data_IF_034755784983
#
_entry.id   IF_034755784983
#
_cell.length_a   1.000
_cell.length_b   1.000
_cell.length_c   1.000
_cell.angle_alpha   90.00
_cell.angle_beta   90.00
_cell.angle_gamma   90.00
#
_symmetry.space_group_name_H-M   'P 1'
#
loop_
_entity.id
_entity.type
_entity.pdbx_description
1 polymer ?
#
# COMPACT_ATOMS: atom_id res chain seq x y z
N UNK A 1 -56.90 5.95 -63.84
CA UNK A 1 -57.81 6.71 -62.17
C UNK A 1 -58.05 6.12 -61.53
N UNK A 2 -57.64 5.25 -61.52
CA UNK A 2 -57.51 4.37 -59.75
C UNK A 2 -56.47 4.01 -58.77
N UNK A 3 -55.37 4.54 -59.12
CA UNK A 3 -54.10 5.14 -58.43
C UNK A 3 -53.96 6.10 -57.28
N UNK A 4 -54.81 7.48 -58.18
CA UNK A 4 -54.89 8.22 -57.36
C UNK A 4 -55.35 8.59 -55.57
N UNK A 5 -56.47 7.70 -55.84
CA UNK A 5 -57.48 7.45 -54.57
C UNK A 5 -56.85 6.77 -53.05
N UNK A 6 -55.49 5.86 -53.43
CA UNK A 6 -55.35 5.12 -52.24
C UNK A 6 -53.99 6.08 -51.64
N UNK A 7 -53.35 7.23 -52.48
CA UNK A 7 -51.92 7.78 -52.24
C UNK A 7 -52.30 8.71 -51.36
N UNK A 8 -53.87 9.61 -51.65
CA UNK A 8 -54.52 10.34 -50.64
C UNK A 8 -54.98 9.77 -48.91
N UNK A 9 -55.28 8.87 -49.26
CA UNK A 9 -55.91 8.24 -47.53
C UNK A 9 -54.86 7.74 -46.80
N UNK A 10 -53.48 7.35 -47.31
CA UNK A 10 -52.22 7.42 -46.60
C UNK A 10 -51.36 8.60 -46.40
N UNK A 11 -51.71 10.07 -46.87
CA UNK A 11 -51.39 10.99 -46.53
C UNK A 11 -51.83 11.77 -45.15
N UNK A 12 -53.12 11.81 -45.56
CA UNK A 12 -53.82 12.01 -44.59
C UNK A 12 -54.08 11.29 -43.12
N UNK A 13 -53.40 10.42 -43.06
CA UNK A 13 -53.62 9.22 -41.86
C UNK A 13 -52.21 9.33 -40.89
N UNK A 14 -51.00 9.81 -42.06
CA UNK A 14 -49.56 10.28 -41.55
C UNK A 14 -49.58 11.90 -40.47
N UNK A 15 -50.70 12.79 -40.86
CA UNK A 15 -50.80 13.78 -40.55
C UNK A 15 -51.85 13.97 -39.31
N UNK A 16 -52.54 12.83 -39.25
CA UNK A 16 -53.71 13.01 -37.83
C UNK A 16 -53.07 12.14 -36.95
N UNK A 17 -51.78 11.25 -36.70
CA UNK A 17 -51.18 10.44 -36.19
C UNK A 17 -49.83 11.04 -35.17
N UNK A 18 -49.46 12.39 -35.73
CA UNK A 18 -48.41 13.45 -34.95
C UNK A 18 -48.61 14.08 -34.02
N UNK A 19 -50.60 14.88 -34.20
CA UNK A 19 -50.84 15.40 -33.45
C UNK A 19 -51.43 14.54 -32.52
N UNK A 20 -51.80 13.30 -32.30
CA UNK A 20 -52.28 12.68 -31.29
C UNK A 20 -51.27 12.02 -30.72
N UNK A 21 -49.92 11.86 -30.55
CA UNK A 21 -48.75 11.96 -29.50
C UNK A 21 -48.49 12.91 -29.01
N UNK A 22 -48.89 14.49 -29.41
CA UNK A 22 -48.08 15.43 -29.28
C UNK A 22 -48.94 15.88 -28.04
N UNK A 23 -50.33 15.23 -27.60
CA UNK A 23 -51.05 15.07 -26.39
C UNK A 23 -51.30 13.96 -26.00
N UNK A 24 -50.44 13.07 -25.47
CA UNK A 24 -50.44 11.88 -24.69
C UNK A 24 -50.00 12.46 -23.23
N UNK A 25 -50.43 11.95 -22.25
CA UNK A 25 -49.72 12.18 -20.77
C UNK A 25 -48.89 11.72 -20.68
N UNK A 26 -48.19 10.53 -21.35
CA UNK A 26 -46.96 10.07 -21.22
C UNK A 26 -45.60 11.59 -22.18
N UNK A 27 -46.31 12.55 -23.00
CA UNK A 27 -45.30 13.33 -23.44
C UNK A 27 -45.28 14.87 -22.43
N UNK A 28 -46.15 15.07 -21.78
CA UNK A 28 -46.49 16.09 -21.00
C UNK A 28 -45.46 15.47 -19.73
N UNK A 29 -45.90 14.57 -19.61
CA UNK A 29 -44.82 14.62 -18.44
C UNK A 29 -43.44 13.76 -18.21
N UNK A 30 -43.01 13.37 -19.74
CA UNK A 30 -41.62 14.15 -20.41
C UNK A 30 -41.19 15.34 -20.19
N UNK A 31 -42.21 16.29 -20.95
CA UNK A 31 -41.78 18.01 -21.26
C UNK A 31 -41.32 18.32 -19.85
N UNK A 32 -42.46 17.78 -18.47
CA UNK A 32 -41.86 18.38 -17.32
C UNK A 32 -41.02 17.79 -16.51
N UNK A 33 -40.51 16.60 -16.94
CA UNK A 33 -38.72 16.03 -16.49
C UNK A 33 -37.68 16.76 -17.15
N UNK A 34 -37.83 17.37 -18.57
CA UNK A 34 -36.77 17.80 -19.65
C UNK A 34 -36.84 19.08 -18.60
N UNK A 35 -37.82 19.72 -18.31
CA UNK A 35 -37.80 21.38 -17.62
C UNK A 35 -37.23 21.09 -16.14
N UNK A 36 -37.58 20.14 -15.18
CA UNK A 36 -36.75 19.94 -14.45
C UNK A 36 -35.35 19.55 -14.36
N UNK A 37 -35.05 18.84 -15.33
CA UNK A 37 -33.52 18.24 -15.53
C UNK A 37 -32.64 19.99 -15.97
N UNK A 38 -33.48 20.65 -16.52
CA UNK A 38 -32.87 22.23 -17.16
C UNK A 38 -32.73 23.04 -16.31
N UNK A 39 -33.53 22.94 -14.82
CA UNK A 39 -33.74 23.91 -14.07
C UNK A 39 -32.89 23.31 -12.84
N UNK A 40 -32.65 22.04 -12.10
CA UNK A 40 -31.86 21.46 -11.90
C UNK A 40 -29.59 21.44 -12.51
N UNK A 41 -29.81 21.59 -13.49
CA UNK A 41 -28.91 22.01 -14.38
C UNK A 41 -28.27 23.28 -13.86
N UNK A 42 -29.34 24.37 -13.97
CA UNK A 42 -29.03 25.86 -13.82
C UNK A 42 -28.50 25.94 -12.61
N UNK A 43 -29.52 25.45 -11.27
CA UNK A 43 -29.01 25.54 -9.79
C UNK A 43 -27.36 24.98 -9.84
N UNK A 44 -27.29 23.70 -10.13
CA UNK A 44 -26.19 22.85 -10.06
C UNK A 44 -24.47 23.86 -10.99
N UNK A 45 -25.01 24.62 -11.90
CA UNK A 45 -24.18 25.79 -12.62
C UNK A 45 -24.27 27.15 -11.76
N UNK A 46 -25.14 27.24 -11.30
CA UNK A 46 -25.37 28.76 -10.47
C UNK A 46 -24.08 28.71 -9.15
N UNK A 47 -24.57 26.56 -8.32
CA UNK A 47 -23.53 26.51 -7.51
C UNK A 47 -22.23 26.36 -7.80
N UNK A 48 -21.67 26.39 -8.93
CA UNK A 48 -20.53 25.63 -9.18
C UNK A 48 -19.76 27.29 -9.69
N UNK A 49 -20.50 28.38 -9.94
CA UNK A 49 -20.28 29.52 -9.94
C UNK A 49 -19.38 30.17 -8.60
N UNK A 50 -20.68 29.93 -7.25
CA UNK A 50 -20.50 30.00 -6.33
C UNK A 50 -19.52 29.64 -5.99
N UNK A 51 -19.12 28.47 -6.05
CA UNK A 51 -18.20 27.63 -5.31
C UNK A 51 -16.55 28.10 -6.22
N UNK A 52 -16.72 28.38 -7.36
CA UNK A 52 -15.52 29.29 -8.28
C UNK A 52 -14.92 30.82 -7.46
N UNK A 53 -16.39 31.84 -7.19
CA UNK A 53 -16.00 32.86 -6.40
C UNK A 53 -15.50 32.81 -5.25
N UNK A 54 -15.80 31.73 -3.85
CA UNK A 54 -15.39 31.42 -2.55
C UNK A 54 -13.99 30.73 -2.79
N UNK A 55 -13.95 30.04 -3.83
CA UNK A 55 -12.33 29.73 -3.87
C UNK A 55 -11.10 30.62 -4.31
N UNK A 56 -11.83 31.57 -5.55
CA UNK A 56 -10.73 32.90 -5.56
C UNK A 56 -10.48 33.69 -4.32
N UNK A 57 -11.98 33.93 -3.30
CA UNK A 57 -11.30 35.11 -2.06
C UNK A 57 -10.65 33.60 -1.48
N UNK A 58 -10.93 32.47 -1.00
CA UNK A 58 -9.92 32.28 -0.25
C UNK A 58 -8.39 32.20 -0.70
N UNK A 59 -8.07 31.99 -1.66
CA UNK A 59 -7.29 32.44 -2.78
C UNK A 59 -6.20 33.82 -2.15
N UNK A 60 -7.09 34.49 -2.29
CA UNK A 60 -6.64 36.05 -1.83
C UNK A 60 -6.15 36.07 -0.45
N UNK A 61 -7.04 35.66 0.76
CA UNK A 61 -6.84 35.12 1.81
C UNK A 61 -5.23 34.52 2.28
N UNK A 62 -5.19 33.13 1.96
CA UNK A 62 -3.92 32.74 1.62
C UNK A 62 -2.82 33.44 1.34
N UNK A 63 -3.00 34.28 0.27
CA UNK A 63 -1.86 34.81 -0.26
C UNK A 63 -1.65 36.58 0.93
N UNK A 64 -2.42 36.60 1.11
CA UNK A 64 -2.11 37.88 2.29
C UNK A 64 -1.92 37.50 4.10
N UNK A 65 -2.31 36.05 4.01
CA UNK A 65 -1.93 34.90 5.28
C UNK A 65 0.01 34.64 5.07
N UNK A 66 0.35 34.66 3.93
CA UNK A 66 1.69 34.03 3.57
C UNK A 66 2.22 35.31 3.76
N UNK A 67 2.24 36.56 2.90
CA UNK A 67 2.79 38.18 3.17
C UNK A 67 3.09 38.08 4.43
N UNK A 68 2.28 38.14 5.34
CA UNK A 68 2.29 38.27 6.96
C UNK A 68 3.16 36.88 7.86
N UNK A 69 3.26 36.32 7.52
CA UNK A 69 3.83 34.91 7.75
C UNK A 69 5.57 35.30 7.94
N UNK A 70 5.68 35.66 6.15
CA UNK A 70 7.08 36.60 5.26
C UNK A 70 7.34 37.24 6.13
N UNK A 71 6.42 38.02 6.37
CA UNK A 71 7.32 39.62 7.29
C UNK A 71 7.46 38.96 8.82
N UNK A 72 6.73 37.97 9.53
CA UNK A 72 6.96 37.56 10.28
C UNK A 72 8.21 36.74 10.62
N UNK A 73 8.77 36.29 9.56
CA UNK A 73 9.55 35.23 9.64
C UNK A 73 11.19 36.23 9.39
N UNK A 74 10.90 37.70 8.76
CA UNK A 74 11.94 38.13 8.68
C UNK A 74 12.50 39.16 9.86
N UNK A 75 11.24 39.56 10.65
CA UNK A 75 11.48 40.04 11.81
C UNK A 75 12.06 39.31 12.84
N UNK A 76 12.22 37.38 13.06
CA UNK A 76 12.02 36.61 13.61
C UNK A 76 13.69 36.49 13.27
N UNK A 77 14.18 36.39 12.04
CA UNK A 77 15.55 36.04 11.57
C UNK A 77 16.33 37.70 11.75
N UNK A 78 15.91 38.98 12.06
CA UNK A 78 16.72 40.25 12.62
C UNK A 78 17.10 40.17 13.88
N UNK A 79 16.02 39.51 14.98
CA UNK A 79 15.95 39.36 16.13
C UNK A 79 17.22 38.39 16.86
N UNK A 80 17.10 37.27 16.02
CA UNK A 80 17.67 36.02 16.94
C UNK A 80 19.42 36.36 16.03
N UNK A 81 20.00 37.20 15.29
CA UNK A 81 20.80 37.39 14.22
C UNK A 81 21.53 38.36 15.22
N UNK A 82 21.32 38.57 16.18
CA UNK A 82 22.25 39.70 17.05
C UNK A 82 23.17 38.74 18.30
N UNK A 83 23.00 37.29 18.57
CA UNK A 83 22.69 36.70 19.49
C UNK A 83 24.03 35.10 19.33
N UNK A 84 24.47 34.36 19.03
CA UNK A 84 24.79 33.31 18.44
C UNK A 84 26.13 33.47 17.22
N UNK A 85 26.62 34.48 16.32
CA UNK A 85 27.64 34.42 15.41
C UNK A 85 28.99 34.59 15.98
N UNK A 86 29.24 34.02 17.10
CA UNK A 86 30.96 34.41 17.43
C UNK A 86 31.05 33.13 17.61
N UNK A 87 30.96 31.87 17.14
CA UNK A 87 31.61 30.51 17.99
C UNK A 87 31.93 29.05 16.49
N UNK A 88 31.08 29.27 15.58
CA UNK A 88 31.26 28.38 15.28
C UNK A 88 31.94 28.65 13.16
N UNK A 89 32.87 29.74 12.98
CA UNK A 89 33.10 30.16 11.68
C UNK A 89 34.58 28.98 11.55
N UNK A 90 34.82 28.24 11.97
CA UNK A 90 36.03 27.28 11.81
C UNK A 90 35.93 26.04 11.05
N UNK A 91 34.65 25.40 11.11
CA UNK A 91 34.55 24.06 11.08
C UNK A 91 33.85 23.25 9.80
N UNK A 92 33.55 24.42 8.72
CA UNK A 92 33.38 23.53 7.45
C UNK A 92 33.99 24.16 6.61
N UNK A 93 35.33 23.32 5.83
CA UNK A 93 35.24 23.18 4.63
C UNK A 93 35.79 22.20 4.25
N UNK A 94 34.93 21.02 3.34
CA UNK A 94 35.31 20.02 2.84
C UNK A 94 34.57 18.83 3.63
N UNK A 95 33.45 18.63 2.69
CA UNK A 95 32.72 17.24 3.23
C UNK A 95 32.28 17.30 1.83
N UNK A 96 32.35 15.93 1.67
CA UNK A 96 31.39 15.82 -0.02
C UNK A 96 30.33 15.41 0.64
N UNK A 97 29.23 15.85 -0.62
CA UNK A 97 28.13 15.79 -0.52
C UNK A 97 27.77 13.92 -1.09
N UNK A 98 27.34 13.38 -0.18
CA UNK A 98 27.19 11.78 -0.16
C UNK A 98 26.06 11.75 -0.87
N UNK A 99 25.34 11.23 -2.18
CA UNK A 99 24.13 10.73 -2.74
C UNK A 99 23.40 10.44 -1.39
N UNK A 100 22.39 10.77 -1.57
CA UNK A 100 20.61 10.43 -0.66
C UNK A 100 20.45 8.88 -1.28
N UNK A 101 20.07 8.04 -0.06
CA UNK A 101 19.83 6.82 -0.17
C UNK A 101 18.72 6.48 -1.57
N UNK A 102 19.24 5.73 -2.13
CA UNK A 102 18.01 5.74 -3.42
C UNK A 102 16.52 5.45 -3.00
N UNK A 103 15.86 4.48 -2.03
CA UNK A 103 14.79 4.47 -1.65
C UNK A 103 14.20 5.58 -0.66
N UNK A 104 15.10 6.56 0.21
CA UNK A 104 14.83 7.91 0.54
C UNK A 104 14.67 9.06 -0.57
N UNK A 105 15.30 8.68 -1.42
CA UNK A 105 15.07 10.11 -2.89
C UNK A 105 13.50 9.32 -3.36
N UNK A 106 13.28 8.21 -3.64
CA UNK A 106 12.20 7.89 -4.07
C UNK A 106 10.72 8.37 -2.69
N UNK A 107 11.43 8.06 -1.25
CA UNK A 107 10.14 8.51 -0.72
C UNK A 107 10.07 10.68 -0.67
N UNK A 108 11.49 11.26 -0.74
CA UNK A 108 11.67 12.36 -1.00
C UNK A 108 10.67 12.76 -1.91
N UNK A 109 11.13 12.41 -3.40
CA UNK A 109 10.30 12.39 -4.59
C UNK A 109 8.40 12.61 -4.49
N UNK A 110 8.35 11.65 -3.84
CA UNK A 110 6.52 11.43 -3.14
C UNK A 110 6.55 12.66 -2.36
N UNK A 111 7.17 12.84 -1.42
CA UNK A 111 7.00 14.16 -0.41
C UNK A 111 6.46 15.42 -1.05
N UNK A 112 7.74 15.76 -2.25
CA UNK A 112 7.95 17.07 -2.47
C UNK A 112 6.71 17.00 -3.67
N UNK A 113 6.09 16.00 -4.60
CA UNK A 113 5.41 16.14 -4.98
C UNK A 113 3.99 15.93 -4.76
N UNK A 114 3.71 16.42 -3.26
CA UNK A 114 2.51 16.32 -2.17
C UNK A 114 1.75 14.76 -2.64
N UNK A 115 2.17 13.76 -2.82
CA UNK A 115 1.91 12.60 -3.56
C UNK A 115 2.15 11.74 -2.59
N UNK A 116 3.02 11.85 -1.82
CA UNK A 116 3.00 11.18 0.01
C UNK A 116 2.20 11.71 0.16
N UNK A 117 0.46 11.52 1.10
CA UNK A 117 -0.05 11.83 1.82
C UNK A 117 0.68 11.92 3.08
N UNK A 118 0.31 12.88 3.99
CA UNK A 118 0.83 13.35 5.50
C UNK A 118 1.04 11.61 6.18
N UNK A 119 0.95 10.27 5.56
CA UNK A 119 1.22 9.42 5.91
C UNK A 119 2.55 9.09 5.38
N UNK A 120 3.23 10.17 7.08
CA UNK A 120 4.86 9.65 7.22
C UNK A 120 4.84 8.00 6.97
N UNK A 121 6.50 7.43 6.58
CA UNK A 121 6.52 6.05 7.35
C UNK A 121 6.54 4.88 5.91
N UNK A 122 5.97 3.46 6.19
CA UNK A 122 6.19 2.62 6.05
C UNK A 122 4.62 2.35 4.66
N UNK A 123 4.06 2.82 4.55
CA UNK A 123 2.47 2.56 3.81
C UNK A 123 2.03 3.77 2.89
N UNK A 124 3.55 4.54 2.77
CA UNK A 124 3.47 5.49 1.25
C UNK A 124 3.79 4.35 -0.04
N UNK A 125 2.77 4.42 -0.95
CA UNK A 125 3.12 3.89 -1.95
C UNK A 125 3.07 4.49 -2.97
N UNK A 126 4.23 4.08 -4.19
CA UNK A 126 4.41 4.35 -5.11
C UNK A 126 3.59 5.12 -6.17
N UNK A 127 3.23 6.12 -7.13
CA UNK A 127 2.33 6.34 -8.09
C UNK A 127 1.04 6.97 -8.02
N UNK A 128 0.73 7.09 -6.57
CA UNK A 128 0.05 7.95 -5.81
C UNK A 128 -0.55 9.08 -6.58
N UNK A 129 -1.82 9.87 -7.37
CA UNK A 129 -2.10 11.51 -7.56
C UNK A 129 -3.09 11.49 -6.75
N UNK A 130 -3.18 12.92 -6.65
CA UNK A 130 -4.19 13.69 -6.16
C UNK A 130 -5.40 13.89 -6.93
N UNK A 131 -6.50 13.11 -6.58
CA UNK A 131 -7.62 13.41 -6.98
C UNK A 131 -8.70 14.23 -5.98
N UNK A 132 -9.61 15.66 -6.65
CA UNK A 132 -10.18 15.97 -5.76
C UNK A 132 -9.12 16.99 -4.85
N UNK A 133 -9.87 17.49 -3.49
CA UNK A 133 -9.04 18.02 -2.34
C UNK A 133 -8.44 16.90 -1.68
N UNK A 134 -8.42 15.84 -1.28
CA UNK A 134 -7.83 15.19 -0.35
C UNK A 134 -7.98 13.41 -0.62
N UNK A 135 -8.42 13.32 -2.19
CA UNK A 135 -7.95 12.08 -2.12
C UNK A 135 -6.68 12.00 -2.99
N UNK A 136 -6.01 10.58 -3.07
CA UNK A 136 -5.60 9.90 -3.91
C UNK A 136 -5.62 8.76 -4.52
N UNK A 137 -5.30 8.30 -5.75
CA UNK A 137 -5.77 7.09 -6.50
C UNK A 137 -4.33 6.84 -7.45
N UNK A 138 -3.92 5.84 -7.12
CA UNK A 138 -2.48 4.97 -7.54
C UNK A 138 -2.80 3.75 -7.84
N UNK A 139 -2.05 3.34 -8.11
CA UNK A 139 -2.04 1.44 -8.12
C UNK A 139 -0.68 1.16 -9.77
N UNK A 140 -0.26 -0.32 -9.62
CA UNK A 140 0.41 -0.71 -10.07
C UNK A 140 0.18 -1.97 -10.73
N UNK A 141 0.80 -2.53 -11.61
CA UNK A 141 0.56 -4.01 -12.41
C UNK A 141 1.55 -4.76 -12.43
N UNK A 142 2.18 -5.67 -12.55
CA UNK A 142 3.08 -6.72 -12.75
C UNK A 142 2.34 -7.19 -14.06
N UNK A 143 3.72 -8.20 -14.89
CA UNK A 143 3.69 -8.83 -15.89
C UNK A 143 4.76 -9.29 -16.01
N UNK A 144 4.84 -11.15 -16.01
CA UNK A 144 5.67 -11.56 -15.98
C UNK A 144 5.79 -12.54 -17.41
N UNK A 145 6.90 -13.05 -17.78
CA UNK A 145 6.94 -14.50 -18.74
C UNK A 145 8.02 -15.40 -17.98
N UNK A 146 7.62 -16.48 -17.96
CA UNK A 146 8.32 -18.09 -17.29
C UNK A 146 8.37 -18.63 -18.30
N UNK A 147 9.59 -19.37 -18.77
CA UNK A 147 10.50 -20.03 -19.18
C UNK A 147 10.99 -21.02 -18.30
N UNK A 148 10.98 -22.76 -18.23
CA UNK A 148 11.72 -23.55 -17.65
C UNK A 148 11.73 -24.86 -17.98
N UNK A 149 12.79 -25.31 -17.60
CA UNK A 149 13.26 -26.84 -18.39
C UNK A 149 12.26 -27.74 -17.89
N UNK A 150 11.69 -27.55 -16.72
CA UNK A 150 11.02 -28.75 -15.97
C UNK A 150 9.44 -28.65 -16.23
N UNK A 151 9.56 -30.16 -17.41
CA UNK A 151 7.69 -30.00 -17.48
C UNK A 151 6.66 -29.84 -16.67
N UNK A 152 7.09 -30.07 -15.50
CA UNK A 152 6.03 -29.78 -13.98
C UNK A 152 5.61 -28.46 -14.14
N UNK A 153 6.60 -27.51 -14.55
CA UNK A 153 6.74 -26.10 -14.57
C UNK A 153 5.59 -24.92 -15.19
N UNK A 154 4.81 -24.45 -14.81
CA UNK A 154 3.84 -23.65 -15.69
C UNK A 154 4.74 -22.81 -16.60
N UNK A 155 4.93 -22.66 -17.98
CA UNK A 155 5.20 -21.46 -18.79
C UNK A 155 4.25 -20.55 -19.61
N UNK A 156 5.27 -19.58 -20.04
CA UNK A 156 4.30 -18.31 -20.78
C UNK A 156 4.33 -17.07 -20.41
N UNK A 157 3.26 -16.36 -20.54
CA UNK A 157 3.07 -15.13 -19.95
C UNK A 157 2.24 -14.93 -18.76
N UNK A 158 2.14 -13.90 -17.79
CA UNK A 158 1.30 -14.55 -16.71
C UNK A 158 0.76 -12.86 -16.10
N UNK A 159 -0.07 -12.35 -16.33
CA UNK A 159 0.27 -10.95 -14.85
C UNK A 159 0.00 -11.50 -13.70
N UNK A 160 0.79 -11.30 -12.82
CA UNK A 160 0.22 -11.62 -11.31
C UNK A 160 -0.53 -10.55 -10.43
N UNK A 161 -0.35 -9.45 -10.48
CA UNK A 161 -1.09 -8.45 -9.89
C UNK A 161 -1.75 -7.29 -10.40
N UNK A 162 -2.69 -6.56 -10.57
CA UNK A 162 -3.38 -5.41 -10.70
C UNK A 162 -3.91 -5.26 -8.98
N UNK A 163 -3.28 -3.89 -9.10
CA UNK A 163 -3.29 -3.55 -7.78
C UNK A 163 -3.78 -1.78 -7.68
N UNK A 164 -4.59 -1.31 -7.65
CA UNK A 164 -5.38 -0.26 -7.23
C UNK A 164 -5.50 0.43 -5.63
N UNK A 165 -4.66 1.44 -5.74
CA UNK A 165 -4.92 2.11 -4.16
C UNK A 165 -6.33 3.24 -4.08
N UNK A 166 -6.60 3.80 -3.31
CA UNK A 166 -7.59 4.91 -3.01
C UNK A 166 -7.15 5.13 -1.26
N UNK A 167 -6.88 6.20 -1.32
CA UNK A 167 -5.54 7.21 -0.25
C UNK A 167 -7.04 7.87 -0.10
N UNK A 168 -7.00 8.50 0.97
CA UNK A 168 -7.72 9.73 1.43
C UNK A 168 -7.52 10.76 2.58
N UNK A 169 -7.23 11.75 2.79
CA UNK A 169 -6.99 12.87 3.97
C UNK A 169 -8.46 13.07 4.57
N UNK A 170 -9.59 12.51 5.02
CA UNK A 170 -10.81 12.65 5.82
C UNK A 170 -10.83 13.87 6.33
N UNK A 171 -9.89 14.36 7.51
CA UNK A 171 -9.43 15.19 7.69
C UNK A 171 -7.67 15.68 8.15
N UNK A 172 -7.28 16.57 8.87
CA UNK A 172 -6.38 16.59 9.70
C UNK A 172 -5.72 15.59 10.19
N UNK A 173 -6.64 15.01 11.17
CA UNK A 173 -6.33 13.55 12.18
C UNK A 173 -6.80 12.04 11.38
N UNK A 174 -8.01 12.48 10.60
CA UNK A 174 -8.08 10.90 10.28
C UNK A 174 -7.75 10.63 8.69
N UNK A 175 -7.82 9.50 8.90
CA UNK A 175 -6.88 9.37 7.61
C UNK A 175 -7.54 7.95 7.00
N UNK A 176 -7.59 7.68 5.62
CA UNK A 176 -8.03 6.43 5.08
C UNK A 176 -6.87 5.93 3.97
N UNK A 177 -6.68 4.21 3.99
CA UNK A 177 -5.57 4.05 3.03
C UNK A 177 -6.74 2.82 2.86
N UNK A 178 -6.75 2.16 1.59
CA UNK A 178 -6.90 0.62 0.95
C UNK A 178 -6.34 0.52 -0.28
N UNK A 179 -5.79 -0.72 -0.45
CA UNK A 179 -5.29 -1.83 -1.31
C UNK A 179 -6.20 -2.93 -1.66
N UNK A 180 -6.57 -2.80 -3.28
CA UNK A 180 -7.22 -3.81 -3.91
C UNK A 180 -6.08 -4.73 -4.57
N UNK A 181 -6.23 -6.18 -4.14
CA UNK A 181 -5.25 -6.68 -5.58
C UNK A 181 -6.41 -7.91 -6.46
N UNK A 182 -6.08 -7.55 -7.45
CA UNK A 182 -6.76 -8.31 -8.48
C UNK A 182 -5.52 -9.60 -8.74
N UNK A 183 -5.46 -11.01 -8.84
CA UNK A 183 -4.58 -11.92 -8.91
C UNK A 183 -5.36 -12.50 -10.06
N UNK A 184 -4.26 -12.84 -11.20
CA UNK A 184 -4.33 -13.54 -12.63
C UNK A 184 -6.54 -13.41 -13.19
N UNK A 185 -6.35 -11.96 -13.42
CA UNK A 185 -7.56 -11.72 -13.60
C UNK A 185 -8.89 -11.38 -12.86
N UNK A 186 -8.55 -12.13 -11.75
CA UNK A 186 -10.21 -11.86 -11.09
C UNK A 186 -10.75 -12.43 -10.85
N UNK A 187 -12.20 -12.10 -10.67
CA UNK A 187 -13.60 -12.86 -10.24
C UNK A 187 -13.94 -13.83 -11.38
N UNK A 188 -13.89 -14.88 -11.39
CA UNK A 188 -15.29 -15.64 -11.67
C UNK A 188 -15.64 -15.46 -13.48
N UNK A 189 -15.61 -16.59 -14.14
CA UNK A 189 -15.91 -16.93 -15.75
C UNK A 189 -14.67 -17.65 -16.67
N UNK A 190 -14.51 -18.91 -15.32
CA UNK A 190 -13.54 -19.93 -16.19
C UNK A 190 -12.27 -19.60 -16.61
N UNK A 191 -12.10 -18.86 -15.56
CA UNK A 191 -10.32 -18.14 -15.20
C UNK A 191 -10.24 -17.98 -13.26
N UNK A 192 -8.79 -18.86 -13.31
CA UNK A 192 -8.49 -18.63 -11.77
C UNK A 192 -8.47 -17.64 -10.92
N UNK A 193 -8.53 -16.63 -11.35
CA UNK A 193 -8.23 -15.02 -10.93
C UNK A 193 -9.11 -14.82 -9.35
N UNK A 194 -8.33 -14.29 -8.52
CA UNK A 194 -8.82 -13.61 -7.55
C UNK A 194 -8.80 -12.21 -7.18
N UNK A 195 -9.82 -11.57 -6.72
CA UNK A 195 -10.07 -10.16 -5.85
C UNK A 195 -9.77 -9.96 -4.19
N UNK A 196 -8.67 -9.48 -3.85
CA UNK A 196 -8.69 -9.61 -2.14
C UNK A 196 -8.05 -8.11 -1.91
N UNK A 197 -9.30 -7.69 -0.78
CA UNK A 197 -8.53 -6.39 -0.03
C UNK A 197 -7.03 -6.49 0.77
N UNK A 198 -5.94 -6.18 -0.09
CA UNK A 198 -5.26 -6.70 0.79
C UNK A 198 -4.74 -5.93 1.74
N UNK A 199 -5.32 -4.31 2.29
CA UNK A 199 -5.59 -4.02 3.31
C UNK A 199 -6.34 -2.62 3.01
N UNK A 200 -7.12 -2.38 4.13
CA UNK A 200 -8.13 -1.58 4.44
C UNK A 200 -7.66 -0.64 5.64
N UNK A 201 -7.19 0.77 6.10
CA UNK A 201 -7.15 0.94 7.32
C UNK A 201 -7.73 2.27 7.55
N UNK A 202 -8.28 3.27 9.08
CA UNK A 202 -8.32 4.06 9.23
C UNK A 202 -7.52 4.45 10.24
N UNK A 203 -6.78 5.54 10.25
CA UNK A 203 -6.19 5.91 11.07
C UNK A 203 -6.25 7.40 11.56
N UNK A 204 -5.96 7.18 13.22
CA UNK A 204 -6.91 8.74 13.88
C UNK A 204 -4.92 9.20 14.64
N UNK A 205 -4.62 10.51 14.15
CA UNK A 205 -3.55 10.86 14.45
C UNK A 205 -3.41 11.78 15.81
N UNK A 206 -3.15 11.55 16.36
CA UNK A 206 -2.61 12.08 17.81
C UNK A 206 -1.57 13.14 17.69
N UNK A 207 -0.17 13.06 17.67
CA UNK A 207 0.95 13.45 17.67
C UNK A 207 2.15 12.52 16.95
N UNK A 208 3.10 12.74 16.87
CA UNK A 208 3.74 12.16 15.58
C UNK A 208 4.64 10.23 16.73
N UNK A 209 4.29 10.60 17.94
CA UNK A 209 5.02 9.45 18.87
C UNK A 209 3.59 8.37 19.17
N UNK A 210 2.40 8.74 18.96
CA UNK A 210 1.42 7.95 19.07
C UNK A 210 0.44 8.26 18.32
N UNK A 211 -0.28 7.19 17.53
CA UNK A 211 -1.20 7.49 16.87
C UNK A 211 -1.87 6.15 17.17
N UNK A 212 -3.48 5.94 16.44
CA UNK A 212 -3.98 4.74 16.73
C UNK A 212 -4.57 4.54 14.97
N UNK A 213 -4.79 2.99 14.92
CA UNK A 213 -4.77 2.42 13.66
C UNK A 213 -6.07 1.23 13.39
N UNK A 214 -7.13 1.30 13.05
CA UNK A 214 -8.06 -0.13 12.79
C UNK A 214 -8.21 -0.60 11.28
N UNK A 215 -8.84 -1.96 11.34
CA UNK A 215 -9.00 -2.09 9.96
C UNK A 215 -8.67 -3.38 9.57
N UNK A 216 -8.37 -3.70 8.21
CA UNK A 216 -7.20 -4.90 7.96
C UNK A 216 -6.19 -4.44 7.88
N UNK A 217 -5.13 -4.86 8.41
CA UNK A 217 -3.78 -3.96 8.50
C UNK A 217 -2.95 -5.22 7.81
N UNK A 218 -1.70 -4.35 7.38
CA UNK A 218 -0.87 -5.80 6.61
C UNK A 218 -0.07 -5.92 8.10
N UNK A 219 -0.38 -6.90 8.72
CA UNK A 219 0.81 -7.73 9.73
C UNK A 219 2.09 -7.31 9.79
N UNK A 220 2.67 -6.47 10.83
CA UNK A 220 4.11 -5.98 10.72
C UNK A 220 5.44 -6.88 11.42
N UNK A 221 4.93 -8.09 10.77
CA UNK A 221 5.83 -9.16 10.68
C UNK A 221 7.08 -9.49 9.62
N UNK A 222 8.13 -8.56 9.88
CA UNK A 222 8.80 -8.77 9.06
C UNK A 222 9.03 -7.43 8.03
N UNK A 223 9.97 -6.68 7.42
CA UNK A 223 10.06 -5.19 7.04
C UNK A 223 9.27 -6.19 6.01
N UNK A 224 9.45 -6.73 5.22
CA UNK A 224 9.02 -7.40 3.58
C UNK A 224 7.98 -7.31 3.51
N UNK A 225 7.00 -7.97 4.63
CA UNK A 225 5.39 -7.67 4.57
C UNK A 225 5.32 -6.33 4.27
N UNK A 226 5.27 -5.66 4.55
CA UNK A 226 4.76 -3.91 5.18
C UNK A 226 5.63 -3.37 3.25
N UNK A 227 6.77 -3.84 2.45
CA UNK A 227 6.87 -2.87 1.19
C UNK A 227 7.14 -4.32 0.62
N UNK A 228 6.44 -5.42 0.32
CA UNK A 228 6.27 -6.35 -0.42
C UNK A 228 5.97 -6.01 -1.95
N UNK A 229 5.24 -5.08 -2.69
CA UNK A 229 5.34 -3.91 -3.53
C UNK A 229 6.30 -5.18 -5.04
N UNK A 230 5.83 -5.18 -6.03
CA UNK A 230 6.60 -5.28 -7.10
C UNK A 230 7.17 -4.56 -7.90
N UNK A 231 7.02 -3.10 -7.09
CA UNK A 231 8.07 -2.16 -8.10
C UNK A 231 8.90 -1.63 -7.23
N UNK A 232 8.73 -1.97 -6.12
CA UNK A 232 9.98 -1.73 -5.12
C UNK A 232 11.20 -2.97 -5.05
N UNK A 233 10.79 -4.21 -5.55
CA UNK A 233 11.56 -5.21 -5.32
C UNK A 233 12.63 -5.40 -6.93
N UNK A 234 13.76 -5.66 -6.86
CA UNK A 234 14.66 -5.65 -7.73
C UNK A 234 14.47 -7.49 -8.05
N UNK A 235 13.72 -8.27 -7.33
CA UNK A 235 13.58 -9.88 -7.84
C UNK A 235 12.06 -9.77 -8.04
N UNK A 236 11.94 -10.45 -8.79
CA UNK A 236 10.22 -11.39 -9.25
C UNK A 236 9.61 -12.15 -8.09
N UNK A 237 10.25 -13.31 -7.87
CA UNK A 237 9.97 -14.04 -6.29
C UNK A 237 10.80 -13.15 -5.26
N UNK A 238 9.42 -13.70 -4.48
CA UNK A 238 10.05 -13.49 -2.91
C UNK A 238 11.24 -14.13 -2.18
N UNK A 239 11.60 -13.39 -0.74
CA UNK A 239 12.85 -15.30 -0.23
C UNK A 239 11.79 -15.82 0.09
N UNK A 240 12.80 -17.02 0.26
CA UNK A 240 12.03 -18.21 1.04
C UNK A 240 11.55 -17.85 2.23
N UNK A 241 11.80 -17.59 3.29
CA UNK A 241 11.21 -16.86 4.21
C UNK A 241 10.16 -16.32 4.69
N UNK A 242 9.82 -15.44 3.53
CA UNK A 242 8.88 -14.54 2.69
C UNK A 242 7.88 -15.57 2.24
N UNK A 243 8.38 -16.41 2.05
CA UNK A 243 6.86 -17.27 1.38
C UNK A 243 6.66 -18.60 2.16
N UNK A 244 7.78 -18.91 3.29
CA UNK A 244 7.05 -20.14 3.92
C UNK A 244 7.28 -19.94 5.56
N UNK A 245 8.09 -19.18 6.16
CA UNK A 245 7.94 -18.56 7.76
C UNK A 245 6.90 -17.72 8.15
N UNK A 246 7.86 -16.26 7.32
CA UNK A 246 6.26 -15.22 7.94
C UNK A 246 6.05 -14.92 6.35
N UNK A 247 5.25 -15.30 5.96
CA UNK A 247 4.54 -15.60 4.51
C UNK A 247 3.98 -13.76 4.03
N UNK A 248 4.55 -12.94 3.28
CA UNK A 248 3.91 -11.43 2.48
C UNK A 248 3.01 -11.64 2.39
N UNK A 249 2.12 -10.36 1.96
CA UNK A 249 0.60 -10.24 2.17
C UNK A 249 0.12 -10.76 3.53
N UNK A 250 0.14 -11.02 4.65
CA UNK A 250 0.01 -11.17 5.75
C UNK A 250 -0.95 -9.97 5.81
N UNK A 251 -2.32 -9.76 6.03
CA UNK A 251 -3.10 -9.19 6.34
C UNK A 251 -4.03 -9.59 7.82
N UNK A 252 -4.16 -8.65 8.74
CA UNK A 252 -5.55 -9.76 9.77
C UNK A 252 -6.10 -8.16 10.04
N UNK A 253 -7.73 -8.60 10.52
CA UNK A 253 -8.62 -7.69 11.36
C UNK A 253 -8.43 -7.50 12.06
N UNK A 254 -7.42 -5.66 12.55
CA UNK A 254 -7.16 -5.28 14.05
C UNK A 254 -7.82 -4.38 14.21
N UNK A 255 -6.98 -3.52 15.42
CA UNK A 255 -6.40 -2.42 16.16
C UNK A 255 -5.75 -2.37 17.06
N UNK A 256 -4.82 -0.83 17.10
CA UNK A 256 -4.09 -0.71 17.86
C UNK A 256 -3.14 0.89 17.51
N UNK A 257 -1.77 0.71 17.98
CA UNK A 257 -1.05 2.01 18.26
C UNK A 257 -0.08 1.77 17.48
N UNK A 258 0.72 2.96 16.63
CA UNK A 258 1.98 3.12 15.97
C UNK A 258 2.33 4.50 16.26
N UNK A 259 3.63 4.71 16.31
CA UNK A 259 4.38 6.23 15.96
C UNK A 259 5.81 5.87 16.00
N UNK A 260 6.54 7.00 15.80
CA UNK A 260 8.06 7.84 14.90
C UNK A 260 7.85 8.20 16.45
N UNK A 261 9.38 8.50 16.74
CA UNK A 261 9.89 9.21 17.83
C UNK A 261 11.63 9.27 16.93
N UNK A 262 12.24 10.63 17.45
CA UNK A 262 13.44 10.73 16.97
C UNK A 262 14.72 11.12 18.30
N UNK A 263 15.12 9.84 18.35
CA UNK A 263 16.06 10.40 19.59
C UNK A 263 17.20 10.82 19.25
N UNK A 264 17.72 11.46 18.26
CA UNK A 264 18.37 12.73 17.53
C UNK A 264 18.12 13.04 16.41
N UNK A 265 18.70 14.29 16.03
CA UNK A 265 18.50 14.90 14.82
C UNK A 265 18.94 13.89 13.54
N UNK A 266 19.60 12.67 13.89
CA UNK A 266 19.68 11.74 12.51
C UNK A 266 19.58 10.64 12.91
N UNK A 267 18.35 10.25 13.93
CA UNK A 267 17.96 8.79 14.26
C UNK A 267 16.41 8.80 13.91
N UNK A 268 15.87 7.72 13.64
CA UNK A 268 14.15 7.33 13.08
C UNK A 268 14.14 6.28 14.31
N UNK A 269 13.15 5.93 15.35
CA UNK A 269 12.83 4.91 16.09
C UNK A 269 11.16 4.81 14.90
N UNK A 270 10.55 4.18 14.84
CA UNK A 270 9.10 3.80 14.05
C UNK A 270 9.20 2.30 14.85
N UNK A 271 7.95 2.22 15.71
CA UNK A 271 7.45 1.21 16.02
C UNK A 271 5.59 1.16 16.00
N UNK A 272 4.97 -0.22 15.89
CA UNK A 272 3.82 -0.65 15.94
C UNK A 272 3.35 -1.77 16.17
N UNK A 273 1.93 -1.37 17.06
CA UNK A 273 1.34 -2.81 18.06
C UNK A 273 0.41 -3.15 18.38
N UNK A 274 -0.07 -4.07 17.26
CA UNK A 274 -1.75 -4.39 17.29
C UNK A 274 -2.30 -5.84 17.74
N UNK A 275 -3.64 -5.52 18.54
CA UNK A 275 -4.34 -6.75 18.67
C UNK A 275 -5.39 -7.12 17.28
N UNK A 276 -4.82 -8.53 16.86
CA UNK A 276 -5.98 -8.69 16.00
C UNK A 276 -6.73 -10.33 16.17
N UNK A 277 -7.28 -10.80 15.02
CA UNK A 277 -8.12 -12.06 15.22
C UNK A 277 -7.02 -12.70 14.92
N UNK A 278 -6.06 -13.29 14.76
CA UNK A 278 -5.62 -14.00 14.35
C UNK A 278 -4.80 -14.65 12.92
N UNK A 279 -3.77 -14.08 12.50
CA UNK A 279 -2.97 -13.90 10.93
C UNK A 279 -3.19 -15.47 10.45
N UNK A 280 -2.93 -16.57 11.12
CA UNK A 280 -2.78 -17.87 10.73
C UNK A 280 -3.67 -18.65 11.82
N UNK A 281 -4.74 -19.77 10.63
CA UNK A 281 -4.98 -20.89 10.96
C UNK A 281 -4.38 -22.35 10.82
N UNK A 282 -3.52 -22.41 11.80
CA UNK A 282 -2.92 -23.72 11.80
C UNK A 282 -3.75 -25.59 11.60
N UNK A 283 -4.63 -25.38 12.38
CA UNK A 283 -5.10 -26.64 12.64
C UNK A 283 -6.93 -26.50 13.14
N UNK A 284 -7.66 -27.75 12.38
CA UNK A 284 -9.14 -27.69 12.79
C UNK A 284 -9.34 -28.68 13.47
N UNK A 285 -10.70 -28.58 14.09
CA UNK A 285 -10.95 -29.74 15.56
C UNK A 285 -11.48 -30.88 14.73
N UNK A 286 -11.24 -31.56 13.52
CA UNK A 286 -11.47 -32.49 12.53
C UNK A 286 -10.07 -33.06 12.47
N UNK A 287 -8.53 -32.46 13.15
CA UNK A 287 -7.32 -32.64 12.51
C UNK A 287 -6.74 -32.51 11.45
N UNK A 288 -7.54 -31.43 10.29
CA UNK A 288 -6.83 -30.59 9.51
C UNK A 288 -5.66 -30.13 9.17
N UNK A 289 -4.19 -29.93 9.34
CA UNK A 289 -3.26 -29.41 9.48
C UNK A 289 -3.06 -28.01 7.61
N UNK A 290 -3.20 -27.16 8.09
CA UNK A 290 -2.40 -25.98 6.81
C UNK A 290 -1.42 -25.27 6.83
N UNK A 291 -0.29 -26.10 8.50
CA UNK A 291 1.14 -25.92 8.54
C UNK A 291 1.38 -26.74 7.81
N UNK A 292 2.85 -27.06 7.18
CA UNK A 292 3.36 -28.16 6.41
C UNK A 292 4.54 -28.23 5.89
N UNK A 293 5.36 -29.31 5.50
CA UNK A 293 6.99 -29.26 5.50
C UNK A 293 6.93 -28.59 3.88
N UNK A 294 5.87 -28.73 2.75
CA UNK A 294 5.96 -28.09 1.73
C UNK A 294 5.59 -26.17 1.25
N UNK A 295 4.56 -26.07 2.35
CA UNK A 295 4.23 -24.97 2.32
C UNK A 295 4.54 -23.77 3.63
N UNK A 296 5.34 -24.21 4.62
CA UNK A 296 5.48 -24.13 5.69
C UNK A 296 4.00 -23.45 6.02
N UNK A 297 3.73 -22.16 6.83
CA UNK A 297 2.69 -21.34 7.27
C UNK A 297 1.91 -20.29 5.96
N UNK A 298 2.73 -20.64 4.97
CA UNK A 298 2.21 -20.17 4.22
C UNK A 298 0.16 -20.24 3.54
N UNK A 299 -0.08 -21.42 3.38
CA UNK A 299 -1.38 -22.01 2.94
C UNK A 299 -2.34 -21.81 4.48
N UNK A 300 -1.89 -21.58 5.85
CA UNK A 300 -2.89 -20.97 6.85
C UNK A 300 -3.12 -19.71 7.45
N UNK A 301 -2.17 -18.74 6.72
CA UNK A 301 -2.55 -17.17 6.06
C UNK A 301 -4.00 -17.02 6.36
N UNK A 302 -4.67 -16.02 7.13
CA UNK A 302 -5.83 -14.93 6.69
C UNK A 302 -5.85 -13.90 7.46
N UNK A 303 -6.76 -12.56 6.86
CA UNK A 303 -7.49 -11.86 7.66
C UNK A 303 -8.60 -12.52 7.62
N UNK A 304 -9.19 -12.91 8.91
CA UNK A 304 -9.98 -13.68 8.69
C UNK A 304 -11.11 -12.22 9.96
N UNK A 305 -12.80 -12.64 9.29
CA UNK A 305 -13.74 -12.08 9.57
C UNK A 305 -13.63 -12.85 11.47
N UNK A 306 -14.56 -12.01 12.47
CA UNK A 306 -15.33 -12.47 13.53
C UNK A 306 -15.68 -14.30 13.50
N UNK A 307 -15.04 -15.02 13.95
CA UNK A 307 -15.73 -16.19 14.27
C UNK A 307 -14.69 -17.24 15.56
N UNK A 308 -15.38 -18.53 15.55
CA UNK A 308 -14.51 -18.99 16.38
C UNK A 308 -13.65 -19.94 16.65
N UNK A 309 -12.70 -20.03 15.71
CA UNK A 309 -11.63 -20.77 15.00
C UNK A 309 -10.48 -20.25 16.10
N UNK A 310 -10.58 -18.73 16.84
CA UNK A 310 -9.86 -18.23 17.63
C UNK A 310 -10.20 -17.32 18.67
N UNK A 311 -10.46 -17.89 20.00
CA UNK A 311 -11.32 -16.99 21.62
C UNK A 311 -10.46 -16.15 21.66
N UNK A 312 -9.32 -16.36 21.49
CA UNK A 312 -7.86 -15.18 22.23
C UNK A 312 -7.46 -14.20 20.81
N UNK A 313 -7.10 -12.87 21.13
CA UNK A 313 -6.91 -11.77 19.93
C UNK A 313 -5.45 -12.33 19.97
N UNK A 314 -4.96 -12.51 18.40
CA UNK A 314 -3.70 -12.00 18.43
C UNK A 314 -2.79 -11.31 18.51
N UNK A 315 -1.73 -10.95 19.28
CA UNK A 315 -0.55 -10.20 19.16
C UNK A 315 0.66 -9.72 18.03
N UNK A 316 0.69 -8.59 17.79
CA UNK A 316 2.03 -8.55 16.69
C UNK A 316 2.25 -6.98 17.04
N UNK A 317 3.63 -7.25 16.92
CA UNK A 317 4.43 -5.56 17.04
C UNK A 317 5.58 -5.36 16.39
N UNK A 318 6.03 -4.66 16.01
CA UNK A 318 7.65 -4.23 15.23
C UNK A 318 8.24 -2.98 15.51
N UNK A 319 9.42 -2.70 15.69
CA UNK A 319 10.20 -1.87 16.04
C UNK A 319 11.26 -1.90 14.97
N UNK A 320 11.36 -0.65 14.18
CA UNK A 320 12.48 0.00 13.25
C UNK A 320 13.50 0.80 14.22
N UNK A 321 15.09 1.01 14.22
CA UNK A 321 15.83 1.74 14.37
C UNK A 321 16.26 2.24 13.56
N UNK A 322 16.70 3.28 12.69
CA UNK A 322 17.15 4.15 11.68
C UNK A 322 18.66 4.97 12.75
N UNK A 323 19.67 4.50 12.93
CA UNK A 323 21.08 5.45 14.01
C UNK A 323 21.08 6.44 13.12
N UNK A 324 21.12 6.73 11.22
CA UNK A 324 21.87 7.86 10.64
C UNK A 324 20.75 7.21 9.00
N UNK A 325 21.01 8.22 8.50
CA UNK A 325 20.38 8.11 7.03
C UNK A 325 20.68 6.50 6.34
N UNK A 326 20.09 5.63 5.66
CA UNK A 326 20.98 4.51 4.85
C UNK A 326 21.11 3.35 5.75
N UNK A 327 20.64 3.55 7.09
CA UNK A 327 20.97 2.35 7.93
C UNK A 327 20.01 1.86 8.56
N UNK A 328 18.75 1.08 8.95
CA UNK A 328 17.76 0.62 9.61
C UNK A 328 18.04 -1.06 10.12
N UNK A 329 17.35 -1.38 11.11
CA UNK A 329 17.52 -2.38 11.92
C UNK A 329 16.13 -2.64 12.24
N UNK A 330 15.28 -3.67 12.02
CA UNK A 330 14.17 -4.19 12.60
C UNK A 330 13.76 -5.16 13.53
N UNK A 331 13.07 -5.55 14.00
CA UNK A 331 12.30 -6.67 14.80
C UNK A 331 11.18 -6.41 15.53
N UNK A 332 10.93 -7.98 14.74
CA UNK A 332 8.80 -8.30 15.14
C UNK A 332 8.77 -9.06 15.64
N UNK A 333 7.58 -9.42 16.26
CA UNK A 333 7.08 -10.47 17.33
C UNK A 333 5.48 -10.81 17.14
N UNK A 334 4.89 -11.65 16.91
CA UNK A 334 3.39 -12.31 16.79
C UNK A 334 3.23 -13.20 17.43
N UNK A 335 2.45 -13.31 18.29
CA UNK A 335 1.59 -14.44 18.94
C UNK A 335 0.21 -14.57 18.67
N UNK A 336 -0.29 -15.45 18.55
CA UNK A 336 -1.80 -16.63 18.59
C UNK A 336 -2.17 -17.40 18.76
N UNK A 337 -3.05 -18.27 19.09
CA UNK A 337 -3.74 -19.21 19.18
C UNK A 337 -4.05 -19.84 16.92
N UNK A 338 -3.29 -21.35 17.13
CA UNK A 338 -3.94 -21.37 15.57
C UNK A 338 -5.01 -22.00 15.55
N UNK A 339 -5.11 -22.95 16.00
CA UNK A 339 -6.47 -24.49 16.35
C UNK A 339 -7.59 -23.90 16.72
N UNK A 340 -8.38 -24.57 16.49
CA UNK A 340 -10.14 -24.45 16.38
C UNK A 340 -9.91 -24.72 18.16
N UNK A 341 -9.45 -25.38 18.77
CA UNK A 341 -9.48 -26.28 20.24
C UNK A 341 -9.22 -24.95 21.23
N UNK A 342 -8.00 -24.18 20.64
CA UNK A 342 -7.50 -23.11 21.40
C UNK A 342 -6.42 -23.46 22.91
N UNK A 343 -5.65 -24.75 21.86
CA UNK A 343 -5.04 -25.58 23.09
C UNK A 343 -3.53 -25.27 22.03
N UNK A 344 -3.20 -24.89 20.77
CA UNK A 344 -2.23 -24.37 20.49
C UNK A 344 -1.81 -23.41 20.12
N UNK A 345 -0.28 -23.08 19.88
CA UNK A 345 0.34 -21.67 19.77
C UNK A 345 0.89 -21.29 19.21
N UNK A 346 0.81 -20.29 18.09
CA UNK A 346 2.25 -19.85 17.31
C UNK A 346 2.79 -18.51 17.63
N UNK A 347 4.11 -18.45 18.02
CA UNK A 347 4.84 -17.50 18.60
C UNK A 347 6.11 -17.18 17.16
N UNK A 348 5.80 -16.59 16.54
CA UNK A 348 7.10 -15.87 16.00
C UNK A 348 8.00 -14.75 16.04
N UNK A 349 9.07 -14.93 15.61
CA UNK A 349 9.86 -13.60 16.02
C UNK A 349 10.80 -13.84 14.44
N UNK A 350 11.38 -12.12 14.50
CA UNK A 350 11.90 -12.11 13.04
C UNK A 350 12.90 -10.83 13.47
N UNK A 351 14.12 -10.82 12.42
CA UNK A 351 15.55 -9.51 12.75
C UNK A 351 15.07 -9.19 11.26
N UNK A 352 14.92 -7.90 10.82
CA UNK A 352 15.48 -7.39 9.37
C UNK A 352 16.46 -6.31 9.68
N UNK A 353 17.25 -6.13 8.69
CA UNK A 353 18.46 -4.99 8.49
C UNK A 353 18.33 -4.32 7.06
N UNK A 354 18.58 -2.94 6.81
CA UNK A 354 18.95 -2.54 5.31
C UNK A 354 20.25 -1.38 5.78
N UNK A 355 20.91 -1.61 4.70
CA UNK A 355 21.96 -1.02 5.02
C UNK A 355 22.56 -0.36 3.44
N UNK A 356 22.23 1.22 3.05
CA UNK A 356 22.31 1.68 1.89
C UNK A 356 23.88 2.68 1.64
N UNK A 357 24.67 2.58 1.04
CA UNK A 357 26.27 3.66 0.90
C UNK A 357 26.39 3.67 -0.04
N UNK A 358 25.80 4.79 -1.00
CA UNK A 358 25.98 5.37 -2.41
C UNK A 358 25.15 3.90 -3.30
N UNK A 359 25.79 3.73 -4.40
CA UNK A 359 25.39 2.02 -5.12
C UNK A 359 24.86 0.82 -4.77
N UNK A 360 25.61 1.13 -3.14
CA UNK A 360 25.62 -0.60 -2.94
C UNK A 360 24.31 -0.47 -1.58
N UNK A 361 23.22 -1.47 -1.71
CA UNK A 361 22.96 -1.70 -0.45
C UNK A 361 22.85 -3.45 -0.13
N UNK A 362 22.79 -3.41 0.88
CA UNK A 362 22.80 -5.04 1.77
C UNK A 362 21.28 -5.05 2.52
N UNK A 363 20.43 -6.06 2.64
CA UNK A 363 19.67 -5.96 3.63
C UNK A 363 18.92 -7.20 3.48
N UNK A 364 18.59 -8.17 4.97
CA UNK A 364 18.28 -9.38 5.19
C UNK A 364 17.81 -9.43 6.10
N UNK A 365 16.64 -10.11 5.80
CA UNK A 365 15.26 -10.93 6.83
C UNK A 365 15.55 -12.14 7.35
N UNK A 366 15.51 -12.39 8.43
CA UNK A 366 15.27 -14.42 9.35
C UNK A 366 14.35 -14.12 10.41
N UNK A 367 13.42 -15.30 10.31
CA UNK A 367 12.70 -15.66 11.10
C UNK A 367 12.28 -16.38 11.69
N UNK A 368 12.03 -16.95 12.95
CA UNK A 368 12.05 -18.24 13.64
C UNK A 368 10.89 -18.31 13.97
N UNK A 369 9.84 -19.27 13.71
CA UNK A 369 8.34 -19.52 14.50
C UNK A 369 8.54 -20.87 15.63
N UNK A 370 8.31 -20.82 16.25
CA UNK A 370 7.86 -21.85 17.58
C UNK A 370 6.32 -22.32 17.78
N UNK A 371 6.24 -22.92 16.96
CA UNK A 371 4.87 -23.89 16.93
C UNK A 371 4.51 -24.57 18.64
N UNK A 372 3.87 -24.58 19.31
CA UNK A 372 2.96 -25.79 20.31
C UNK A 372 2.48 -26.20 19.67
N UNK A 373 2.67 -27.79 19.96
CA UNK A 373 1.89 -28.66 19.48
C UNK A 373 1.28 -29.95 21.11
N UNK A 374 -0.35 -30.43 20.63
CA UNK A 374 -0.52 -31.49 21.56
C UNK A 374 -0.61 -32.29 20.63
N UNK A 375 -1.23 -33.67 20.98
CA UNK A 375 -1.52 -34.73 20.14
C UNK A 375 -1.76 -34.55 18.90
N UNK A 376 -2.87 -34.26 19.07
CA UNK A 376 -3.54 -33.85 17.77
C UNK A 376 -3.00 -33.29 17.08
N UNK A 377 -2.15 -31.68 17.09
CA UNK A 377 -1.02 -31.27 16.82
C UNK A 377 -0.01 -32.56 15.93
N UNK A 378 0.46 -33.28 16.79
CA UNK A 378 1.44 -33.89 16.49
C UNK A 378 1.21 -35.12 15.11
N UNK A 379 -0.27 -35.71 15.74
CA UNK A 379 -0.83 -36.30 14.79
C UNK A 379 -0.95 -35.74 13.06
N UNK A 380 -1.26 -34.69 13.01
CA UNK A 380 -1.51 -34.16 12.05
C UNK A 380 -0.37 -33.22 11.43
N UNK A 381 0.67 -34.31 11.72
CA UNK A 381 2.24 -33.83 11.11
C UNK A 381 2.43 -32.03 11.41
N UNK A 382 1.95 -31.40 12.08
CA UNK A 382 2.93 -30.15 13.08
C UNK A 382 4.21 -30.23 12.87
N UNK A 383 5.18 -29.83 12.85
CA UNK A 383 6.44 -29.53 13.49
C UNK A 383 6.71 -28.45 14.61
N UNK A 384 7.65 -28.67 15.23
CA UNK A 384 7.57 -27.56 16.79
C UNK A 384 8.12 -26.08 16.36
N UNK A 385 9.08 -26.21 15.20
CA UNK A 385 9.36 -25.26 14.61
C UNK A 385 9.77 -25.67 13.07
N UNK A 386 9.54 -23.76 12.66
CA UNK A 386 10.26 -23.58 11.42
C UNK A 386 11.03 -22.13 11.47
N UNK A 387 12.46 -22.04 10.67
CA UNK A 387 12.60 -20.93 10.73
C UNK A 387 13.68 -20.97 8.96
N UNK A 388 14.32 -19.18 8.81
CA UNK A 388 14.46 -19.01 7.46
C UNK A 388 15.42 -17.29 7.61
N UNK A 389 16.37 -17.27 6.65
CA UNK A 389 16.39 -16.34 6.40
C UNK A 389 16.89 -16.24 5.00
N UNK A 390 16.97 -14.66 4.32
CA UNK A 390 17.70 -14.15 3.33
C UNK A 390 19.00 -13.44 3.50
N UNK A 391 19.79 -13.19 2.82
CA UNK A 391 20.69 -11.71 2.80
C UNK A 391 20.73 -11.84 1.19
N UNK A 392 20.67 -10.11 0.85
CA UNK A 392 20.90 -9.76 -0.52
C UNK A 392 21.53 -8.38 -0.56
N UNK A 393 22.55 -8.74 -1.92
CA UNK A 393 23.56 -7.42 -2.55
C UNK A 393 22.62 -6.89 -3.39
N UNK A 394 23.14 -5.58 -3.51
CA UNK A 394 21.93 -5.16 -5.00
C UNK A 394 23.51 -3.76 -5.00
N UNK A 395 23.57 -3.58 -6.45
CA UNK A 395 24.67 -2.83 -6.82
C UNK A 395 23.92 -2.03 -7.96
N UNK A 396 23.35 -0.72 -7.40
CA UNK A 396 22.40 0.15 -8.36
C UNK A 396 23.53 1.10 -9.15
N UNK A 397 23.64 0.54 -10.85
CA UNK A 397 24.72 1.72 -11.77
C UNK A 397 23.29 1.77 -12.62
N UNK A 398 23.95 3.07 -13.17
CA UNK A 398 23.15 3.74 -14.60
C UNK A 398 24.81 3.91 -16.02
N UNK A 399 24.56 2.95 -16.86
CA UNK A 399 25.75 3.00 -17.88
C UNK A 399 25.67 4.61 -18.29
N UNK A 400 26.48 5.74 -18.21
CA UNK A 400 26.40 6.66 -18.99
C UNK A 400 26.26 7.02 -20.34
N UNK A 401 26.42 5.92 -21.21
CA UNK A 401 26.61 5.37 -22.73
C UNK A 401 25.03 5.46 -23.09
N UNK A 402 23.99 4.71 -22.10
CA UNK A 402 22.70 4.62 -22.29
C UNK A 402 22.05 6.07 -22.01
N UNK A 403 22.63 6.50 -20.80
CA UNK A 403 21.42 8.64 -20.91
C UNK A 403 22.13 8.96 -22.21
N UNK A 404 23.51 9.04 -22.55
CA UNK A 404 23.66 9.67 -23.91
C UNK A 404 23.27 9.61 -24.81
N UNK A 405 22.59 7.90 -25.21
CA UNK A 405 22.01 7.29 -26.13
C UNK A 405 21.01 7.90 -26.53
N UNK A 406 20.19 7.64 -25.72
CA UNK A 406 18.71 8.05 -25.53
C UNK A 406 18.57 9.20 -24.07
N UNK A 407 18.16 10.03 -24.19
CA UNK A 407 18.62 10.85 -22.61
C UNK A 407 16.82 10.95 -22.34
N UNK A 408 15.66 10.60 -23.46
CA UNK A 408 14.35 10.63 -23.65
C UNK A 408 13.94 9.30 -22.48
N UNK A 409 14.77 8.15 -22.75
CA UNK A 409 14.16 6.96 -22.43
C UNK A 409 15.00 6.80 -20.69
N UNK A 410 16.23 6.84 -21.13
CA UNK A 410 17.38 7.04 -19.89
C UNK A 410 17.40 7.92 -19.19
N UNK A 411 16.67 8.66 -18.04
CA UNK A 411 16.57 9.66 -17.09
C UNK A 411 17.04 9.82 -16.00
N UNK A 412 17.19 10.75 -15.37
CA UNK A 412 17.52 10.39 -13.92
C UNK A 412 17.26 9.81 -13.27
N UNK A 413 15.94 9.24 -13.71
CA UNK A 413 15.90 8.11 -12.34
C UNK A 413 15.98 7.05 -12.94
N UNK A 414 16.52 6.73 -14.29
CA UNK A 414 16.83 5.23 -14.59
C UNK A 414 17.69 4.96 -13.95
N UNK A 415 17.73 3.08 -13.61
CA UNK A 415 18.17 2.57 -12.81
C UNK A 415 18.85 1.21 -13.56
N UNK A 416 19.68 0.67 -13.62
CA UNK A 416 20.57 -0.85 -13.34
C UNK A 416 20.49 -1.33 -12.18
N UNK A 417 19.84 -2.35 -11.53
CA UNK A 417 20.70 -3.17 -10.71
C UNK A 417 21.44 -4.00 -10.86
N UNK A 418 22.07 -4.51 -10.43
CA UNK A 418 22.69 -6.44 -10.64
C UNK A 418 22.74 -6.33 -9.11
N UNK A 419 21.76 -8.08 -8.75
CA UNK A 419 21.75 -8.02 -7.30
C UNK A 419 21.71 -9.83 -6.94
N UNK A 420 22.09 -10.36 -6.00
CA UNK A 420 22.41 -11.61 -5.85
C UNK A 420 21.81 -11.87 -4.37
N UNK A 421 21.18 -12.75 -4.08
CA UNK A 421 20.68 -13.27 -3.31
C UNK A 421 20.49 -14.31 -2.76
N UNK A 422 20.89 -15.11 -1.61
CA UNK A 422 20.97 -16.50 -0.64
C UNK A 422 19.80 -16.55 -0.37
N UNK A 423 19.31 -17.48 0.15
CA UNK A 423 18.26 -17.94 0.58
C UNK A 423 18.24 -19.05 1.36
N UNK A 424 17.92 -19.34 2.55
CA UNK A 424 17.81 -20.74 3.37
C UNK A 424 16.35 -20.97 4.44
N UNK A 425 16.22 -22.06 4.53
CA UNK A 425 14.62 -21.90 5.36
C UNK A 425 14.57 -23.59 5.75
N UNK A 426 14.16 -24.12 6.66
CA UNK A 426 13.58 -25.07 7.33
C UNK A 426 12.27 -25.20 8.28
N UNK A 427 11.46 -25.91 7.00
CA UNK A 427 9.95 -25.76 7.39
C UNK A 427 9.51 -27.38 7.89
N UNK A 428 10.60 -28.20 8.20
CA UNK A 428 10.46 -29.47 8.76
C UNK A 428 11.59 -29.93 9.58
N UNK A 429 11.60 -29.61 11.12
CA UNK A 429 12.10 -29.91 12.42
C UNK A 429 12.09 -31.04 12.72
N UNK A 430 12.55 -32.64 12.10
CA UNK A 430 11.69 -33.46 12.76
C UNK A 430 13.37 -33.98 12.55
N UNK A 431 13.41 -34.60 14.20
CA UNK A 431 15.08 -35.39 14.48
C UNK A 431 14.65 -36.72 13.53
#
# INVERSE_FOLDING_TARGET
>A
MRYFIFFVISFAMSFLVSDVFAQSPEAETLKSKVEMLENELKEIKDLLKQQVEKDVQKEKEIASLREEVQKKEVKISSEETSAQIQTVKEAVVKEDVGEVPYLAKKGSELAEKKLAPSFGGIYTKPFLRRFGRNTYVGGYMDLAFRATENEADMQGFVQNRFIPFIYADISDRVKLATEIEFEFGGVGGGRSGEVILEFATIDFLLTDWINWRGGYILTPLGKLNLVHDSPLQDFTDRPLVDQLVIPTTLTDLGMGFFGTMYPSELSKLDYEIYATNGAFRGLDADGTSRFGEVNGLRSSRGGFANDNYNESPGVVGRVAFSPFIGLEFGGSAYTSQYDENNDNRLNISALDFTYQRGPFEFLGEGAYAFIDTNELADDAGITDDMWGYYLEARYHFMPSVLKNWSPKIFTENSTFTGVLRWDQVQTAGRD
#
